data_IF_845506881539
#
_entry.id   IF_845506881539
#
_cell.length_a   1.000
_cell.length_b   1.000
_cell.length_c   1.000
_cell.angle_alpha   90.00
_cell.angle_beta   90.00
_cell.angle_gamma   90.00
#
_symmetry.space_group_name_H-M   'P 1'
#
loop_
_entity.id
_entity.type
_entity.pdbx_description
1 polymer ?
#
# COMPACT_ATOMS: atom_id res chain seq x y z
N UNK A 1 -4.31 6.93 -38.49
CA UNK A 1 -4.08 8.20 -37.60
C UNK A 1 -4.89 8.77 -36.78
N UNK A 2 -5.09 9.10 -35.46
CA UNK A 2 -5.94 9.53 -34.70
C UNK A 2 -5.24 10.35 -33.80
N UNK A 3 -5.16 11.47 -33.37
CA UNK A 3 -4.31 12.56 -32.37
C UNK A 3 -5.19 12.54 -31.15
N UNK A 4 -5.02 12.18 -30.10
CA UNK A 4 -5.64 12.37 -28.86
C UNK A 4 -5.05 13.57 -28.41
N UNK A 5 -5.91 14.50 -28.46
CA UNK A 5 -5.44 15.63 -27.64
C UNK A 5 -5.11 15.52 -26.31
N UNK A 6 -4.21 16.10 -25.96
CA UNK A 6 -3.48 16.16 -25.09
C UNK A 6 -3.97 17.74 -24.02
N UNK A 7 -5.04 17.54 -23.51
CA UNK A 7 -5.20 18.85 -22.92
C UNK A 7 -4.02 18.64 -21.52
N UNK A 8 -3.52 19.79 -21.09
CA UNK A 8 -2.73 19.97 -20.21
C UNK A 8 -3.18 20.17 -19.28
N UNK A 9 -3.17 19.48 -18.14
CA UNK A 9 -3.42 19.20 -16.95
C UNK A 9 -2.39 20.37 -16.00
N UNK A 10 -3.39 21.45 -15.52
CA UNK A 10 -2.59 22.35 -15.11
C UNK A 10 -1.93 21.71 -13.46
N UNK A 11 -0.68 21.30 -13.41
CA UNK A 11 -0.59 20.70 -12.38
C UNK A 11 -0.27 21.62 -11.08
N UNK A 12 -0.73 21.86 -9.68
CA UNK A 12 -0.36 22.32 -8.92
C UNK A 12 0.85 22.75 -8.36
N UNK A 13 1.36 23.87 -8.16
CA UNK A 13 3.08 24.51 -8.46
C UNK A 13 3.87 23.87 -7.06
N UNK A 14 3.47 22.81 -6.24
CA UNK A 14 3.34 22.77 -5.29
C UNK A 14 4.45 20.86 -5.42
N UNK A 15 4.76 20.26 -6.53
CA UNK A 15 5.50 19.28 -6.88
C UNK A 15 6.49 19.35 -8.06
N UNK A 16 7.88 19.38 -7.10
CA UNK A 16 8.89 19.90 -8.14
C UNK A 16 9.24 19.19 -9.35
N UNK A 17 9.50 19.39 -10.52
CA UNK A 17 10.11 19.36 -11.50
C UNK A 17 11.57 18.64 -11.56
N UNK A 18 11.48 17.09 -12.07
CA UNK A 18 12.86 16.28 -12.65
C UNK A 18 13.90 15.92 -11.52
N UNK A 19 14.31 16.94 -10.70
CA UNK A 19 15.67 16.80 -9.74
C UNK A 19 14.97 16.00 -8.59
N UNK A 20 16.27 14.76 -8.49
CA UNK A 20 16.09 14.09 -7.22
C UNK A 20 15.78 14.87 -5.89
N UNK A 21 15.23 14.63 -4.96
CA UNK A 21 15.92 15.36 -3.46
C UNK A 21 15.45 14.50 -2.29
N UNK A 22 15.66 15.14 -1.25
CA UNK A 22 15.33 14.58 -0.34
C UNK A 22 14.01 14.37 0.29
N UNK A 23 12.93 13.24 0.63
CA UNK A 23 11.55 13.61 1.67
C UNK A 23 11.68 12.83 2.41
N UNK A 24 11.23 13.23 3.74
CA UNK A 24 11.36 12.76 4.96
C UNK A 24 9.83 12.64 5.00
N UNK A 25 9.72 10.79 4.99
CA UNK A 25 8.15 10.31 4.38
C UNK A 25 7.62 9.05 5.53
N UNK A 26 6.90 9.84 6.59
CA UNK A 26 6.48 8.41 7.98
C UNK A 26 5.76 7.55 6.71
N UNK A 27 6.42 5.95 6.83
CA UNK A 27 6.08 4.94 6.10
C UNK A 27 4.92 4.57 6.74
N UNK A 28 3.10 4.46 5.80
CA UNK A 28 2.47 3.42 6.57
C UNK A 28 1.95 2.36 5.79
N UNK A 29 2.09 2.16 4.77
CA UNK A 29 2.01 0.68 3.88
C UNK A 29 3.05 0.34 3.47
N UNK A 30 3.07 -0.67 3.65
CA UNK A 30 3.65 -2.02 2.18
C UNK A 30 2.77 -2.75 1.85
N UNK A 31 2.55 -2.97 0.45
CA UNK A 31 1.68 -3.08 -0.20
C UNK A 31 2.49 -5.32 -0.52
N UNK A 32 1.71 -6.08 -0.81
CA UNK A 32 2.03 -7.86 -0.82
C UNK A 32 3.17 -7.33 -1.66
N UNK A 33 4.51 -8.16 -1.77
CA UNK A 33 5.15 -8.91 -2.39
C UNK A 33 5.00 -8.98 -3.69
N UNK A 34 5.26 -8.69 -4.64
CA UNK A 34 4.98 -8.82 -6.62
C UNK A 34 6.16 -9.64 -7.25
N UNK A 35 6.59 -10.37 -7.94
CA UNK A 35 7.38 -10.81 -8.55
C UNK A 35 7.62 -9.60 -9.89
N UNK A 36 9.35 -9.51 -10.30
CA UNK A 36 9.39 -8.56 -10.70
C UNK A 36 10.80 -9.12 -11.99
N UNK A 37 10.49 -8.82 -12.95
CA UNK A 37 11.37 -9.02 -14.03
C UNK A 37 13.28 -8.22 -13.62
N UNK A 38 12.36 -6.98 -13.19
CA UNK A 38 14.11 -6.29 -13.19
C UNK A 38 14.73 -6.64 -11.33
N UNK A 39 13.40 -6.35 -11.01
CA UNK A 39 14.23 -6.25 -9.01
C UNK A 39 13.82 -7.66 -8.75
N UNK A 40 13.76 -8.53 -9.04
CA UNK A 40 13.16 -10.31 -8.53
C UNK A 40 11.59 -10.12 -8.00
N UNK A 41 11.61 -9.25 -6.92
CA UNK A 41 10.47 -8.89 -6.43
C UNK A 41 10.55 -7.25 -5.94
N UNK A 42 9.02 -6.90 -5.94
CA UNK A 42 8.95 -5.44 -5.59
C UNK A 42 7.70 -5.41 -4.51
N UNK A 43 7.66 -4.52 -3.62
CA UNK A 43 6.67 -3.81 -2.66
C UNK A 43 5.85 -2.43 -3.08
N UNK A 44 4.66 -2.15 -3.18
CA UNK A 44 4.69 -0.96 -3.36
C UNK A 44 4.76 0.08 -1.90
N UNK A 45 5.60 1.07 -1.47
CA UNK A 45 4.98 1.82 -0.18
C UNK A 45 4.45 2.71 -0.50
N UNK A 46 4.20 3.43 0.78
CA UNK A 46 3.16 4.46 0.96
C UNK A 46 3.59 5.05 2.13
N UNK A 47 3.24 6.42 2.07
CA UNK A 47 3.71 7.10 3.14
C UNK A 47 3.19 8.83 3.28
N UNK A 48 3.28 9.65 4.51
CA UNK A 48 3.13 10.73 4.12
C UNK A 48 4.17 11.40 4.96
N UNK A 49 4.31 13.03 4.28
CA UNK A 49 5.56 14.06 4.47
C UNK A 49 4.77 14.41 5.67
N UNK A 50 6.18 15.21 6.26
CA UNK A 50 5.97 16.15 7.49
C UNK A 50 4.67 17.29 7.17
N UNK A 51 4.30 17.45 6.07
CA UNK A 51 3.13 18.44 5.19
C UNK A 51 2.41 17.64 5.01
N UNK A 52 1.77 16.58 5.42
CA UNK A 52 0.65 16.05 5.33
C UNK A 52 0.08 15.38 3.88
N UNK A 53 1.30 15.27 2.49
CA UNK A 53 1.48 15.02 1.24
C UNK A 53 1.64 13.23 1.39
N UNK A 54 0.78 13.18 0.61
CA UNK A 54 0.79 11.25 0.27
C UNK A 54 1.99 11.35 -1.02
N UNK A 55 2.69 10.15 -0.19
CA UNK A 55 3.79 10.22 -0.90
C UNK A 55 3.90 8.06 -1.56
N UNK A 56 3.37 7.73 -2.84
CA UNK A 56 3.72 6.42 -3.45
C UNK A 56 5.26 6.08 -3.55
N UNK A 57 5.78 5.22 -3.33
CA UNK A 57 7.36 4.44 -3.58
C UNK A 57 7.06 3.44 -4.32
N UNK A 58 7.55 3.28 -5.73
CA UNK A 58 7.63 2.09 -6.66
C UNK A 58 9.25 2.47 -7.57
N UNK A 59 9.78 1.39 -7.71
CA UNK A 59 9.39 -0.37 -6.69
C UNK A 59 10.38 0.09 -6.02
N UNK A 60 10.19 -0.50 -4.83
CA UNK A 60 11.17 -0.84 -3.68
C UNK A 60 11.01 -2.53 -3.57
N UNK A 61 12.79 -2.98 -3.97
CA UNK A 61 12.77 -4.31 -3.70
C UNK A 61 13.15 -4.67 -2.27
N UNK A 62 12.05 -4.72 -1.21
CA UNK A 62 11.89 -4.09 0.62
C UNK A 62 13.16 -5.73 0.72
N UNK A 63 12.56 -6.67 0.52
CA UNK A 63 13.03 -8.14 1.04
C UNK A 63 14.64 -8.25 0.72
N UNK A 64 15.24 -7.50 -0.24
CA UNK A 64 16.31 -7.11 -1.21
C UNK A 64 17.00 -6.32 -0.75
N UNK A 65 16.66 -5.57 0.46
CA UNK A 65 17.48 -3.97 0.60
C UNK A 65 18.53 -4.16 1.73
N UNK A 66 19.56 -3.76 2.02
CA UNK A 66 20.92 -3.66 2.93
C UNK A 66 20.31 -3.76 4.38
N UNK A 67 20.86 -4.24 5.30
CA UNK A 67 20.10 -4.06 6.69
C UNK A 67 19.93 -2.57 7.41
N UNK A 68 21.04 -1.93 6.58
CA UNK A 68 20.67 -0.50 7.65
C UNK A 68 19.97 0.73 6.83
N UNK A 69 18.93 0.02 5.39
CA UNK A 69 18.31 0.44 4.48
C UNK A 69 17.12 0.32 5.01
N UNK A 70 16.43 -1.07 5.49
CA UNK A 70 15.38 -1.61 6.25
C UNK A 70 14.41 -0.76 7.13
N UNK A 71 13.42 -0.46 7.05
CA UNK A 71 12.29 -0.10 7.94
C UNK A 71 11.17 -0.43 7.90
N UNK A 72 10.19 0.03 9.01
CA UNK A 72 8.82 -0.52 9.34
C UNK A 72 7.77 0.72 9.55
N UNK A 73 6.18 -0.26 9.16
CA UNK A 73 5.61 1.20 9.35
C UNK A 73 5.17 1.26 10.46
N UNK A 74 4.77 2.86 10.05
CA UNK A 74 5.43 4.07 11.25
C UNK A 74 6.57 4.57 11.24
N UNK A 75 7.39 4.12 10.53
CA UNK A 75 8.69 4.67 10.86
C UNK A 75 9.05 6.16 9.86
N UNK A 76 9.63 6.83 10.58
CA UNK A 76 10.19 8.04 9.63
C UNK A 76 11.55 7.49 8.98
N UNK A 77 11.20 8.35 7.87
CA UNK A 77 12.38 7.93 6.65
C UNK A 77 12.60 8.68 5.57
N UNK A 78 14.15 9.07 5.47
CA UNK A 78 14.81 10.14 4.51
C UNK A 78 14.77 9.34 3.57
N UNK A 79 14.05 9.53 2.06
CA UNK A 79 14.08 9.13 0.83
C UNK A 79 14.62 9.93 -0.01
N UNK A 80 15.38 9.68 -1.03
CA UNK A 80 16.18 10.35 -2.35
C UNK A 80 15.26 9.86 -3.05
N UNK A 81 13.91 10.70 -3.61
CA UNK A 81 13.21 10.06 -4.58
C UNK A 81 13.18 10.90 -6.07
N UNK A 82 12.52 10.65 -6.86
CA UNK A 82 12.75 11.49 -7.94
C UNK A 82 11.22 10.96 -9.00
N UNK A 83 10.43 11.86 -9.68
CA UNK A 83 9.12 12.08 -10.30
C UNK A 83 9.27 10.72 -11.01
N UNK A 84 8.39 9.96 -11.39
CA UNK A 84 8.22 8.79 -12.05
C UNK A 84 7.79 9.87 -13.75
N UNK A 85 8.53 9.34 -14.82
CA UNK A 85 7.73 10.31 -16.17
C UNK A 85 6.47 10.28 -16.23
N UNK A 86 5.62 10.71 -16.78
CA UNK A 86 4.11 10.54 -17.27
C UNK A 86 3.56 9.65 -17.77
N UNK A 87 5.22 9.19 -18.95
CA UNK A 87 4.76 8.26 -19.52
C UNK A 87 4.61 6.79 -18.89
N UNK A 88 5.32 7.09 -17.68
CA UNK A 88 5.25 6.02 -16.89
C UNK A 88 4.31 5.48 -15.73
N UNK A 89 3.88 6.20 -15.33
CA UNK A 89 3.38 6.80 -14.10
C UNK A 89 3.23 8.69 -13.92
N UNK A 90 2.11 8.87 -14.65
CA UNK A 90 1.02 10.30 -14.44
C UNK A 90 0.72 10.81 -13.06
N UNK A 91 0.90 9.70 -12.12
CA UNK A 91 0.18 10.27 -10.67
C UNK A 91 1.00 10.83 -9.89
N UNK A 92 -0.08 12.28 -9.38
CA UNK A 92 1.24 13.19 -8.64
C UNK A 92 1.65 12.72 -7.57
N UNK A 93 1.05 11.49 -7.00
CA UNK A 93 1.92 11.09 -5.66
C UNK A 93 3.09 10.06 -6.00
N UNK A 94 2.95 9.67 -7.43
CA UNK A 94 3.58 8.67 -7.64
C UNK A 94 5.30 9.02 -7.71
N UNK A 95 6.55 8.21 -6.97
CA UNK A 95 7.66 8.60 -7.10
C UNK A 95 8.66 7.43 -7.07
N UNK A 96 9.38 7.04 -7.95
CA UNK A 96 10.59 6.23 -7.85
C UNK A 96 12.32 6.60 -6.76
N UNK A 97 12.29 5.80 -5.86
CA UNK A 97 12.95 6.14 -4.52
C UNK A 97 14.74 5.40 -5.61
N UNK A 98 15.65 6.07 -4.79
CA UNK A 98 17.01 5.71 -5.18
C UNK A 98 17.57 4.46 -4.21
N UNK A 99 17.28 3.22 -4.03
CA UNK A 99 17.67 2.56 -3.36
C UNK A 99 18.65 2.53 -2.41
N UNK A 100 20.13 2.78 -2.99
CA UNK A 100 20.60 3.12 -2.25
C UNK A 100 21.10 4.37 -1.15
N UNK A 101 20.40 5.47 -1.21
CA UNK A 101 19.72 6.54 -0.41
C UNK A 101 18.36 5.91 0.11
N UNK A 102 17.83 5.27 1.20
CA UNK A 102 16.51 5.02 1.94
C UNK A 102 17.78 4.58 3.39
N UNK A 103 17.28 5.84 4.23
CA UNK A 103 17.62 6.21 5.59
C UNK A 103 16.81 6.35 6.72
N UNK A 104 16.52 4.84 7.56
CA UNK A 104 15.45 4.95 8.41
C UNK A 104 16.04 5.98 9.93
N UNK A 105 15.21 6.33 9.89
CA UNK A 105 14.94 7.82 11.34
C UNK A 105 14.15 7.09 12.22
N UNK A 106 15.65 6.96 13.15
CA UNK A 106 14.81 6.82 14.87
C UNK A 106 14.03 5.30 14.72
N UNK A 107 13.16 5.11 15.90
CA UNK A 107 12.36 4.07 15.93
C UNK A 107 10.79 4.55 15.51
N UNK A 108 10.33 3.41 15.30
CA UNK A 108 8.77 3.61 14.42
C UNK A 108 7.99 4.35 16.02
N UNK A 109 6.96 4.85 15.22
CA UNK A 109 6.30 5.80 16.46
C UNK A 109 5.27 4.72 17.20
N UNK A 110 5.29 4.84 18.73
CA UNK A 110 4.38 4.22 19.36
C UNK A 110 2.82 3.42 19.18
N UNK A 111 3.16 2.14 19.51
CA UNK A 111 1.88 1.81 18.81
C UNK A 111 1.04 1.56 20.41
N UNK A 112 1.30 2.28 21.43
CA UNK A 112 0.58 1.95 23.07
C UNK A 112 -0.37 3.01 22.69
N UNK A 113 -0.62 4.42 22.31
CA UNK A 113 -1.10 5.33 22.72
C UNK A 113 -1.83 6.22 21.28
N UNK A 114 -0.79 5.99 20.00
CA UNK A 114 -1.28 6.07 18.68
C UNK A 114 -1.16 7.94 18.53
N UNK A 115 -1.12 8.53 19.68
CA UNK A 115 -0.93 10.18 20.07
C UNK A 115 -0.02 10.71 18.28
N UNK A 116 0.85 10.66 18.36
CA UNK A 116 1.97 10.89 17.20
C UNK A 116 1.41 10.36 16.00
N UNK A 117 0.92 9.08 15.71
CA UNK A 117 0.53 8.52 14.46
C UNK A 117 -0.99 9.38 14.18
N UNK A 118 -1.42 9.53 14.95
CA UNK A 118 -2.89 9.83 14.99
C UNK A 118 -2.83 11.90 14.22
N UNK A 119 -1.76 12.33 15.11
CA UNK A 119 -1.02 14.16 14.42
C UNK A 119 -1.26 14.49 13.07
N UNK A 120 -0.39 12.85 12.32
CA UNK A 120 -0.05 13.09 10.78
C UNK A 120 -1.21 12.75 10.23
N UNK A 121 -1.83 11.38 10.87
CA UNK A 121 -2.40 10.76 9.64
C UNK A 121 -3.76 11.41 9.25
N UNK A 122 -4.27 11.49 10.81
CA UNK A 122 -5.73 12.12 11.18
C UNK A 122 -5.98 13.57 10.04
N UNK A 123 -5.00 14.45 9.84
CA UNK A 123 -5.16 15.78 8.88
C UNK A 123 -5.50 15.40 7.38
N UNK A 124 -5.11 14.14 7.29
CA UNK A 124 -5.06 14.12 5.62
C UNK A 124 -6.25 13.14 5.28
N UNK A 125 -7.27 13.12 6.26
CA UNK A 125 -8.43 12.01 5.79
C UNK A 125 -9.46 12.95 4.77
N UNK A 126 -9.76 12.33 3.30
CA UNK A 126 -10.90 12.61 2.77
C UNK A 126 -12.30 12.34 2.94
N UNK A 127 -13.36 13.19 2.64
CA UNK A 127 -14.85 13.04 2.97
C UNK A 127 -15.05 11.62 2.42
N UNK A 128 -14.68 11.17 1.80
CA UNK A 128 -15.10 9.46 1.50
C UNK A 128 -14.22 8.92 -0.13
N UNK A 129 -14.76 7.95 -0.39
CA UNK A 129 -14.28 7.42 -1.68
C UNK A 129 -14.39 7.82 -2.81
N UNK A 130 -15.44 8.35 -2.97
CA UNK A 130 -16.09 9.23 -4.15
C UNK A 130 -15.24 10.75 -4.38
N UNK A 131 -14.67 11.75 -3.41
CA UNK A 131 -14.27 12.15 -3.49
C UNK A 131 -12.75 12.40 -3.73
N UNK A 132 -12.19 10.75 -3.16
CA UNK A 132 -11.05 10.63 -3.81
C UNK A 132 -11.05 10.12 -5.64
N UNK A 133 -11.81 9.70 -5.62
CA UNK A 133 -12.38 9.40 -7.05
C UNK A 133 -12.44 10.26 -8.24
N UNK A 134 -12.55 11.74 -7.65
CA UNK A 134 -13.32 13.23 -8.04
C UNK A 134 -11.87 13.62 -8.21
N UNK A 135 -10.73 13.36 -6.91
CA UNK A 135 -9.39 13.45 -7.14
C UNK A 135 -8.54 12.92 -7.74
N UNK A 136 -8.42 11.97 -7.96
CA UNK A 136 -7.88 11.10 -9.11
C UNK A 136 -8.20 11.73 -10.52
N UNK A 137 -9.33 11.73 -10.64
CA UNK A 137 -10.06 12.46 -12.43
C UNK A 137 -9.57 13.35 -12.50
N UNK A 138 -9.56 14.53 -11.80
CA UNK A 138 -8.80 16.40 -11.76
C UNK A 138 -7.21 16.04 -12.07
N UNK A 139 -6.89 15.17 -10.43
CA UNK A 139 -5.91 15.89 -10.51
C UNK A 139 -4.45 14.85 -10.32
N UNK A 140 -4.79 13.41 -10.46
CA UNK A 140 -4.55 12.53 -10.82
C UNK A 140 -3.93 12.02 -9.03
N UNK A 141 -4.61 12.33 -8.18
CA UNK A 141 -4.28 11.77 -6.66
C UNK A 141 -4.74 10.26 -6.48
N UNK A 142 -3.61 10.08 -5.91
CA UNK A 142 -4.38 7.93 -6.31
C UNK A 142 -3.72 6.96 -5.04
N UNK A 143 -3.59 8.06 -3.70
CA UNK A 143 -3.59 7.38 -2.56
C UNK A 143 -4.29 8.37 -1.74
N UNK A 144 -4.64 7.96 -1.03
CA UNK A 144 -5.61 8.52 0.22
C UNK A 144 -6.10 7.68 1.47
N UNK A 145 -6.97 8.47 2.64
CA UNK A 145 -7.17 7.75 3.73
C UNK A 145 -8.50 8.23 3.83
N UNK A 146 -10.01 7.47 4.08
CA UNK A 146 -11.02 7.77 4.71
C UNK A 146 -11.98 6.82 5.59
N UNK A 147 -12.66 7.51 5.94
CA UNK A 147 -13.46 6.70 7.53
C UNK A 147 -14.98 6.03 6.53
N UNK A 148 -14.88 4.67 6.21
CA UNK A 148 -15.98 4.17 5.71
C UNK A 148 -17.27 4.45 6.75
N UNK A 149 -18.85 4.56 6.30
CA UNK A 149 -19.69 4.13 7.05
C UNK A 149 -19.73 2.91 7.82
N UNK A 150 -19.70 2.23 6.92
CA UNK A 150 -19.73 0.87 7.86
C UNK A 150 -19.10 -0.02 6.96
N UNK A 151 -18.46 -1.36 7.53
CA UNK A 151 -17.81 -2.39 7.24
C UNK A 151 -19.12 -3.62 6.75
N UNK A 152 -19.75 -3.82 6.00
CA UNK A 152 -20.68 -4.92 5.83
C UNK A 152 -20.43 -6.59 5.96
N UNK A 153 -18.76 -6.82 5.36
CA UNK A 153 -18.83 -7.79 5.38
C UNK A 153 -17.08 -7.85 4.94
N UNK A 154 -16.14 -9.08 5.59
CA UNK A 154 -15.00 -9.23 4.61
C UNK A 154 -14.55 -10.59 4.23
N UNK A 155 -14.60 -10.76 2.58
CA UNK A 155 -14.90 -11.81 1.88
C UNK A 155 -13.33 -12.01 1.54
N UNK A 156 -13.23 -13.63 1.77
CA UNK A 156 -12.13 -14.16 1.46
C UNK A 156 -12.51 -15.31 -0.06
N UNK A 157 -12.01 -15.15 -0.93
CA UNK A 157 -12.12 -15.86 -2.12
C UNK A 157 -10.83 -16.86 -2.79
N UNK A 158 -10.86 -18.12 -2.72
CA UNK A 158 -9.85 -18.69 -3.20
C UNK A 158 -8.83 -18.49 -4.64
N UNK A 159 -7.97 -18.78 -4.99
CA UNK A 159 -7.21 -17.99 -5.93
C UNK A 159 -6.01 -19.45 -6.27
N UNK A 160 -5.61 -19.23 -7.01
CA UNK A 160 -4.00 -20.08 -7.48
C UNK A 160 -3.32 -20.12 -6.36
N UNK A 161 -3.05 -21.84 -5.90
CA UNK A 161 -1.68 -21.99 -5.48
C UNK A 161 -0.24 -21.39 -5.42
N UNK A 162 -0.16 -21.67 -6.82
CA UNK A 162 1.48 -21.32 -7.50
C UNK A 162 1.20 -20.02 -8.63
N UNK A 163 2.49 -19.72 -8.84
CA UNK A 163 2.70 -18.51 -9.50
C UNK A 163 2.99 -18.62 -11.06
N UNK A 164 2.84 -18.30 -11.64
CA UNK A 164 2.88 -18.49 -13.03
C UNK A 164 4.52 -18.89 -13.54
N UNK A 165 4.21 -19.90 -14.43
CA UNK A 165 5.87 -20.31 -14.70
C UNK A 165 6.70 -18.84 -14.95
N UNK A 166 6.22 -18.33 -16.06
CA UNK A 166 7.60 -16.79 -15.62
C UNK A 166 7.59 -16.62 -14.20
N UNK A 167 6.57 -15.88 -13.48
CA UNK A 167 6.70 -15.82 -12.28
C UNK A 167 7.89 -16.54 -11.22
N UNK A 168 7.73 -17.86 -11.32
CA UNK A 168 8.46 -18.83 -10.51
C UNK A 168 9.99 -18.69 -11.09
N UNK A 169 10.24 -18.42 -12.15
CA UNK A 169 11.83 -18.38 -12.93
C UNK A 169 12.35 -16.87 -12.44
N UNK A 170 11.19 -15.68 -12.40
CA UNK A 170 11.87 -14.63 -11.87
C UNK A 170 12.38 -14.89 -10.67
N UNK A 171 11.68 -15.79 -9.86
CA UNK A 171 12.09 -15.80 -8.54
C UNK A 171 12.98 -16.77 -7.92
N UNK A 172 12.96 -17.89 -8.89
CA UNK A 172 13.88 -18.67 -8.58
C UNK A 172 15.43 -18.86 -9.31
N UNK A 173 15.44 -17.89 -10.42
CA UNK A 173 16.82 -18.15 -11.55
C UNK A 173 18.11 -17.10 -10.30
N UNK A 174 19.14 -17.87 -10.08
CA UNK A 174 20.20 -17.26 -9.40
C UNK A 174 20.51 -15.86 -10.39
N UNK A 175 21.26 -14.77 -9.78
CA UNK A 175 21.64 -13.30 -10.75
C UNK A 175 23.25 -13.59 -10.19
N UNK A 176 24.09 -13.47 -11.32
CA UNK A 176 25.64 -12.82 -10.80
C UNK A 176 25.65 -11.46 -9.64
N UNK A 177 26.52 -11.94 -8.94
CA UNK A 177 26.70 -10.46 -7.80
C UNK A 177 25.41 -10.41 -7.32
N UNK A 178 24.29 -11.40 -7.24
CA UNK A 178 23.26 -10.39 -6.50
C UNK A 178 22.89 -11.87 -5.06
N UNK A 179 21.95 -11.22 -3.99
CA UNK A 179 22.06 -12.04 -2.90
C UNK A 179 21.27 -14.09 -3.56
N UNK A 180 21.16 -14.41 -2.75
CA UNK A 180 20.13 -15.85 -3.25
C UNK A 180 18.84 -15.91 -3.14
N UNK A 181 18.42 -15.91 -3.96
CA UNK A 181 16.85 -15.99 -3.91
C UNK A 181 16.26 -16.33 -2.66
N UNK A 182 15.30 -15.87 -2.36
CA UNK A 182 14.41 -15.83 -1.16
C UNK A 182 12.91 -16.21 -1.32
N UNK A 183 12.52 -17.82 -0.97
CA UNK A 183 11.13 -18.20 -1.43
C UNK A 183 9.68 -16.56 -0.96
N UNK A 184 9.47 -16.86 -1.66
CA UNK A 184 8.36 -16.10 -1.95
C UNK A 184 7.06 -17.12 -2.41
N UNK A 185 6.47 -17.22 -1.18
CA UNK A 185 5.06 -17.65 -0.97
C UNK A 185 4.15 -17.19 -2.18
N UNK A 186 3.07 -17.86 -2.61
CA UNK A 186 2.00 -17.53 -2.73
C UNK A 186 0.89 -17.45 -2.39
N UNK A 187 -0.11 -16.78 -1.83
CA UNK A 187 -1.15 -17.19 -0.84
C UNK A 187 -2.14 -17.27 -2.00
N UNK A 188 -3.13 -18.40 -1.60
CA UNK A 188 -4.01 -18.89 -2.42
C UNK A 188 -5.35 -18.10 -2.32
N UNK A 189 -5.44 -16.83 -1.44
CA UNK A 189 -6.54 -16.40 -1.29
C UNK A 189 -6.60 -14.87 -1.76
N UNK A 190 -7.66 -14.35 -2.12
CA UNK A 190 -7.78 -13.28 -1.86
C UNK A 190 -8.53 -12.35 -0.70
N UNK A 191 -8.33 -11.10 -0.42
CA UNK A 191 -9.08 -11.02 0.38
C UNK A 191 -10.17 -9.43 0.21
N UNK A 192 -11.12 -8.81 0.69
CA UNK A 192 -11.53 -8.09 0.35
C UNK A 192 -12.68 -7.56 1.36
N UNK A 193 -13.12 -6.09 1.54
CA UNK A 193 -13.79 -5.61 2.09
C UNK A 193 -15.73 -5.56 1.15
N UNK A 194 -16.37 -5.65 1.95
CA UNK A 194 -17.60 -5.14 1.63
C UNK A 194 -17.80 -3.96 2.58
N UNK A 195 -18.12 -2.39 1.75
CA UNK A 195 -18.51 -1.67 2.75
C UNK A 195 -19.41 -0.51 1.99
N UNK A 196 -19.64 0.29 2.62
CA UNK A 196 -20.30 1.68 2.82
C UNK A 196 -20.00 2.99 3.07
N UNK A 197 -19.48 3.65 2.25
CA UNK A 197 -18.92 5.41 2.86
C UNK A 197 -19.85 7.08 2.50
N UNK A 198 -19.42 7.71 3.36
CA UNK A 198 -20.37 8.44 3.87
C UNK A 198 -20.42 9.88 3.01
N UNK A 199 -20.84 9.24 1.58
CA UNK A 199 -21.61 9.71 -0.27
C UNK A 199 -22.61 9.61 0.05
N UNK A 200 -23.56 10.31 -0.54
CA UNK A 200 -25.03 10.21 -0.90
C UNK A 200 -25.15 9.60 -2.07
N UNK A 201 -23.90 9.45 -2.99
CA UNK A 201 -24.03 8.62 -3.91
C UNK A 201 -23.28 7.02 -3.92
N UNK A 202 -23.00 7.14 -2.55
CA UNK A 202 -22.58 5.39 -2.40
C UNK A 202 -23.88 4.41 -2.49
N UNK A 203 -23.33 3.41 -3.34
CA UNK A 203 -24.77 2.47 -3.47
C UNK A 203 -23.68 0.71 -3.01
N UNK A 204 -22.51 1.44 -2.07
CA UNK A 204 -21.87 -0.06 -2.05
C UNK A 204 -20.34 0.05 -2.43
N UNK A 205 -19.34 -0.30 -1.86
CA UNK A 205 -18.44 -0.97 -2.32
C UNK A 205 -17.74 -2.57 -2.29
N UNK A 206 -17.01 -2.76 -2.96
CA UNK A 206 -16.05 -4.25 -2.63
C UNK A 206 -14.69 -4.05 -3.43
N UNK A 207 -13.54 -3.97 -2.73
CA UNK A 207 -12.16 -3.55 -2.53
C UNK A 207 -11.80 -4.48 -2.01
N UNK A 208 -10.60 -4.76 -2.84
CA UNK A 208 -9.38 -5.98 -2.47
C UNK A 208 -8.56 -5.35 -1.65
N UNK A 209 -8.27 -6.16 -0.50
CA UNK A 209 -7.03 -5.67 0.19
C UNK A 209 -5.56 -6.33 -0.21
N UNK A 210 -4.30 -5.17 -0.72
CA UNK A 210 -2.88 -6.00 -1.27
C UNK A 210 -2.45 -4.89 -0.17
N UNK A 211 -2.67 -4.97 1.07
CA UNK A 211 -1.65 -5.01 2.81
C UNK A 211 -0.90 -6.16 2.50
N UNK A 212 0.71 -5.98 2.74
CA UNK A 212 1.29 -6.84 3.29
C UNK A 212 0.91 -7.78 4.60
N UNK A 213 0.58 -7.35 5.32
CA UNK A 213 0.18 -7.58 7.09
C UNK A 213 -1.06 -8.71 7.16
N UNK A 214 -1.87 -8.69 6.04
CA UNK A 214 -2.72 -9.60 5.77
C UNK A 214 -2.16 -11.08 5.60
N UNK A 215 -1.12 -10.70 4.30
CA UNK A 215 -0.75 -12.62 4.41
C UNK A 215 0.55 -12.91 4.88
N UNK A 216 1.11 -11.57 6.07
CA UNK A 216 2.01 -12.17 7.06
C UNK A 216 1.16 -12.77 8.48
N UNK A 217 -0.32 -12.35 8.58
CA UNK A 217 -1.12 -12.87 9.60
C UNK A 217 -1.14 -14.03 8.96
N UNK A 218 -1.90 -15.02 7.61
CA UNK A 218 -2.63 -15.85 7.14
C UNK A 218 -0.65 -16.48 6.98
N UNK A 219 0.37 -16.21 6.80
CA UNK A 219 1.06 -17.24 6.61
C UNK A 219 1.55 -17.37 8.26
N UNK A 220 1.77 -16.73 9.56
CA UNK A 220 1.72 -17.05 10.45
C UNK A 220 1.08 -17.77 11.00
N UNK A 221 -0.03 -17.87 10.65
CA UNK A 221 -1.38 -18.53 11.22
C UNK A 221 -1.31 -20.19 10.66
N UNK A 222 -0.74 -20.46 9.13
CA UNK A 222 -0.48 -21.69 8.42
C UNK A 222 0.56 -22.21 9.03
N UNK A 223 1.70 -21.67 9.59
CA UNK A 223 2.64 -22.06 10.23
C UNK A 223 2.52 -22.33 11.08
N UNK A 224 1.87 -22.52 12.14
CA UNK A 224 1.01 -22.91 13.82
C UNK A 224 0.80 -24.25 13.37
N UNK A 225 -0.13 -23.91 12.23
CA UNK A 225 -1.15 -25.11 12.51
C UNK A 225 -1.30 -25.52 10.74
N UNK A 226 -0.22 -26.35 9.96
CA UNK A 226 -0.14 -26.43 8.34
C UNK A 226 -1.61 -26.79 8.06
N UNK A 227 -2.54 -27.79 8.75
CA UNK A 227 -3.53 -28.25 8.66
C UNK A 227 -4.48 -27.89 8.91
N UNK A 228 -4.79 -26.60 9.36
CA UNK A 228 -6.29 -26.01 9.55
C UNK A 228 -6.07 -24.95 9.31
N UNK A 229 -5.90 -25.00 7.88
CA UNK A 229 -6.40 -23.45 6.72
C UNK A 229 -7.58 -22.64 7.18
N UNK A 230 -8.65 -23.29 7.35
CA UNK A 230 -9.87 -22.71 7.94
C UNK A 230 -10.06 -21.91 9.72
N UNK A 231 -9.14 -22.64 10.07
CA UNK A 231 -8.46 -22.11 11.41
C UNK A 231 -7.69 -20.93 11.36
N UNK A 232 -6.53 -20.76 10.25
CA UNK A 232 -5.98 -19.77 10.48
C UNK A 232 -6.48 -18.46 9.35
N UNK A 233 -7.44 -18.48 8.12
CA UNK A 233 -8.69 -17.90 7.89
C UNK A 233 -9.65 -17.24 8.71
N UNK A 234 -10.07 -17.90 9.25
CA UNK A 234 -10.69 -17.38 10.57
C UNK A 234 -10.34 -16.34 12.07
N UNK A 235 -8.75 -16.69 11.74
CA UNK A 235 -8.12 -15.76 12.19
C UNK A 235 -7.49 -14.51 12.10
N UNK A 236 -7.38 -14.10 10.65
CA UNK A 236 -7.54 -13.16 9.62
C UNK A 236 -8.79 -12.74 9.74
N UNK A 237 -10.19 -13.27 9.55
CA UNK A 237 -11.23 -12.73 9.78
C UNK A 237 -11.68 -11.81 10.97
N UNK A 238 -11.30 -12.76 12.16
CA UNK A 238 -11.19 -12.13 13.63
C UNK A 238 -10.58 -10.43 13.66
N UNK A 239 -9.32 -11.07 12.68
CA UNK A 239 -8.04 -9.24 12.91
C UNK A 239 -8.65 -8.58 12.07
N UNK A 240 -9.25 -8.61 10.95
CA UNK A 240 -9.76 -7.52 10.01
C UNK A 240 -10.71 -7.05 10.16
N UNK A 241 -11.91 -8.01 10.58
CA UNK A 241 -13.01 -7.58 10.62
C UNK A 241 -14.08 -7.14 11.85
N UNK A 242 -13.08 -8.04 13.03
CA UNK A 242 -13.45 -7.93 14.30
C UNK A 242 -13.09 -6.55 15.06
N UNK A 243 -11.52 -7.23 15.14
CA UNK A 243 -10.55 -6.41 16.28
C UNK A 243 -9.90 -4.88 15.49
N UNK A 244 -10.53 -5.01 14.39
CA UNK A 244 -9.90 -3.34 13.77
C UNK A 244 -10.90 -2.71 13.37
N UNK A 245 -12.26 -2.80 13.77
CA UNK A 245 -13.50 -2.23 13.40
C UNK A 245 -14.29 -2.27 15.01
N UNK A 246 -13.66 -3.14 16.08
CA UNK A 246 -14.63 -2.85 16.94
C UNK A 246 -14.84 -1.66 17.37
N UNK A 247 -15.85 -1.35 18.71
CA UNK A 247 -16.58 -0.06 18.75
C UNK A 247 -15.26 0.87 19.61
N UNK A 248 -14.06 0.15 20.07
CA UNK A 248 -13.55 0.79 20.75
C UNK A 248 -12.55 1.80 19.36
N UNK A 249 -12.39 1.26 18.67
CA UNK A 249 -11.35 1.87 17.53
C UNK A 249 -12.34 2.86 16.56
N UNK A 250 -11.27 3.68 16.29
CA UNK A 250 -11.60 5.06 15.14
C UNK A 250 -11.07 4.33 13.82
N UNK A 251 -11.51 3.39 13.04
CA UNK A 251 -11.14 2.83 12.20
C UNK A 251 -11.00 3.64 10.45
N UNK A 252 -10.35 3.73 9.65
CA UNK A 252 -10.14 4.11 8.29
C UNK A 252 -9.19 3.28 7.64
N UNK A 253 -9.80 3.61 6.35
CA UNK A 253 -8.86 2.81 5.17
C UNK A 253 -8.35 3.44 4.05
N UNK A 254 -7.19 3.11 4.40
CA UNK A 254 -5.89 3.79 3.35
C UNK A 254 -6.27 3.12 1.70
N UNK A 255 -5.94 4.11 1.12
CA UNK A 255 -6.22 3.34 -0.19
C UNK A 255 -5.80 3.42 -1.27
N UNK A 256 -5.15 3.36 -1.95
CA UNK A 256 -4.60 3.53 -3.67
C UNK A 256 -5.24 2.93 -4.83
N UNK A 257 -4.61 3.54 -5.77
CA UNK A 257 -5.17 2.83 -7.35
C UNK A 257 -3.81 2.27 -7.42
N UNK A 258 -3.98 0.84 -8.07
CA UNK A 258 -3.19 0.16 -9.34
C UNK A 258 -2.95 0.93 -10.94
N UNK A 259 -1.71 0.67 -11.09
CA UNK A 259 -1.45 1.85 -12.46
C UNK A 259 -1.49 0.58 -13.98
N UNK A 260 -1.56 0.71 -14.80
CA UNK A 260 -2.38 2.15 -15.60
C UNK A 260 -3.58 2.01 -14.97
N UNK A 261 -4.70 0.46 -14.73
CA UNK A 261 -5.96 0.41 -14.79
C UNK A 261 -6.28 0.89 -13.33
N UNK A 262 -7.20 2.27 -13.32
CA UNK A 262 -7.26 2.83 -11.76
C UNK A 262 -8.59 2.71 -10.97
N UNK A 263 -8.16 0.94 -10.54
CA UNK A 263 -9.19 0.47 -9.75
C UNK A 263 -8.55 1.21 -7.96
N UNK A 264 -9.34 1.47 -7.29
CA UNK A 264 -8.72 1.77 -5.99
C UNK A 264 -8.58 -0.06 -5.27
N UNK A 265 -7.83 0.10 -4.29
CA UNK A 265 -7.51 -0.87 -3.29
C UNK A 265 -7.08 -0.79 -2.57
N UNK A 266 -7.79 -1.44 -1.07
CA UNK A 266 -7.53 -1.13 0.47
C UNK A 266 -5.64 -1.47 1.09
N UNK A 267 -5.11 -0.49 1.24
CA UNK A 267 -3.90 -0.64 1.03
C UNK A 267 -3.49 -1.40 2.73
N UNK A 268 -4.17 -0.91 3.37
CA UNK A 268 -4.21 -1.17 5.00
C UNK A 268 -5.08 -0.68 5.63
N UNK A 269 -5.86 -0.85 6.68
CA UNK A 269 -6.65 -0.02 7.89
C UNK A 269 -5.45 0.74 8.93
N UNK A 270 -6.17 1.70 9.14
CA UNK A 270 -5.59 2.87 10.36
C UNK A 270 -6.42 2.61 11.17
N UNK A 271 -6.24 2.20 12.00
CA UNK A 271 -7.33 1.85 13.51
C UNK A 271 -6.83 2.03 14.84
N UNK A 272 -6.70 3.68 14.91
CA UNK A 272 -6.54 4.04 16.70
C UNK A 272 -7.16 3.45 17.42
N UNK A 273 -6.81 3.55 18.71
CA UNK A 273 -8.08 3.52 20.11
C UNK A 273 -8.77 4.76 19.69
N UNK A 274 -9.90 4.27 20.10
CA UNK A 274 -10.67 5.64 20.32
C UNK A 274 -10.58 6.95 22.18
#
# INVERSE_FOLDING_TARGET
MSKRNSQERQKPNDYPAVESHFEKILVVVKATPNPSDKYRETVCTAGVTESGKWIRLYPVPFRYMAYQSRFSKYQWVNFKIKKRSAEKDFRIDSYEPEIAEIHPIGQPLPARNWIERKKIILPTISPSLHHLEEDYKNHSVSLGIFKPKRINDFIITTGKETWSKRHEQVLTQGRLFEEQPKPLEKIPFTFSYDFTCNDSRCNGHRMQIIDWEIEELYRNMKQQNPYAIDAALEKVKNKWLTEMWAETRDSYLIVGTIYPNPTYNVLGVFWPPR
#
